data_IF_465028607376
#
_entry.id   IF_465028607376
#
_cell.length_a   1.000
_cell.length_b   1.000
_cell.length_c   1.000
_cell.angle_alpha   90.00
_cell.angle_beta   90.00
_cell.angle_gamma   90.00
#
_symmetry.space_group_name_H-M   'P 1'
#
loop_
_entity.id
_entity.type
_entity.pdbx_description
1 polymer ?
#
# COMPACT_ATOMS: atom_id res chain seq x y z
N UNK A 1 -9.82 9.55 15.61
CA UNK A 1 -10.45 9.90 14.81
C UNK A 1 -11.50 10.34 14.85
N UNK A 2 -12.61 10.19 15.39
CA UNK A 2 -13.96 10.39 15.68
C UNK A 2 -14.98 10.38 14.52
N UNK A 3 -15.07 9.37 13.73
CA UNK A 3 -15.63 9.48 12.62
C UNK A 3 -16.52 8.14 12.77
N UNK A 4 -18.13 8.52 12.59
CA UNK A 4 -19.45 7.50 12.78
C UNK A 4 -19.24 6.50 11.60
N UNK A 5 -19.33 5.34 11.94
CA UNK A 5 -19.44 3.91 11.18
C UNK A 5 -20.11 4.15 9.79
N UNK A 6 -20.94 4.75 9.74
CA UNK A 6 -21.76 5.14 7.96
C UNK A 6 -20.68 6.14 7.09
N UNK A 7 -19.97 7.24 8.01
CA UNK A 7 -19.25 8.03 6.79
C UNK A 7 -17.77 7.71 6.44
N UNK A 8 -17.56 6.18 7.29
CA UNK A 8 -16.17 5.51 7.21
C UNK A 8 -16.17 5.20 5.38
N UNK A 9 -17.16 5.43 4.64
CA UNK A 9 -17.00 4.57 3.07
C UNK A 9 -17.03 6.19 2.31
N UNK A 10 -17.21 6.90 2.28
CA UNK A 10 -16.89 8.56 1.75
C UNK A 10 -15.87 9.54 1.89
N UNK A 11 -14.70 8.81 2.58
CA UNK A 11 -13.27 9.03 2.87
C UNK A 11 -12.22 9.32 1.73
N UNK A 12 -11.66 10.25 1.62
CA UNK A 12 -10.48 10.12 0.47
C UNK A 12 -9.63 9.77 1.03
N UNK A 13 -8.70 9.63 0.32
CA UNK A 13 -6.95 10.27 0.89
C UNK A 13 -6.79 11.38 1.16
N UNK A 14 -6.87 12.46 0.50
CA UNK A 14 -6.83 14.05 0.59
C UNK A 14 -8.08 14.39 1.89
N UNK A 15 -9.15 13.97 2.27
CA UNK A 15 -9.24 14.43 3.45
C UNK A 15 -8.90 13.47 4.49
N UNK A 16 -8.49 12.35 4.67
CA UNK A 16 -7.49 12.35 5.59
C UNK A 16 -6.08 13.05 5.66
N UNK A 17 -5.77 12.87 4.84
CA UNK A 17 -4.00 13.50 4.58
C UNK A 17 -4.43 15.00 5.54
N UNK A 18 -5.60 15.96 5.07
CA UNK A 18 -5.81 17.54 5.33
C UNK A 18 -6.16 17.01 6.88
N UNK A 19 -6.53 16.12 7.39
CA UNK A 19 -7.18 16.29 8.99
C UNK A 19 -5.58 15.50 9.67
N UNK A 20 -4.81 14.57 9.12
CA UNK A 20 -3.64 14.05 9.51
C UNK A 20 -2.42 15.45 9.68
N UNK A 21 -2.24 16.06 9.24
CA UNK A 21 -1.39 16.97 8.27
C UNK A 21 -1.41 18.23 10.03
N UNK A 22 -2.66 18.24 9.94
CA UNK A 22 -2.98 19.18 11.62
C UNK A 22 -2.25 18.57 13.09
N UNK A 23 -2.02 17.41 12.71
CA UNK A 23 -1.07 17.06 13.83
C UNK A 23 0.10 16.61 13.64
N UNK A 24 0.81 16.15 12.59
CA UNK A 24 2.05 15.64 12.09
C UNK A 24 2.67 17.11 11.65
N UNK A 25 3.10 17.91 12.52
CA UNK A 25 3.67 19.30 12.93
C UNK A 25 5.52 19.43 12.42
N UNK A 26 5.71 18.30 12.27
CA UNK A 26 7.39 18.25 11.22
C UNK A 26 7.35 17.57 10.09
N UNK A 27 7.88 18.41 8.96
CA UNK A 27 8.20 17.77 7.75
C UNK A 27 8.47 16.13 7.63
N UNK A 28 9.64 16.20 8.39
CA UNK A 28 10.04 14.36 8.87
C UNK A 28 8.85 13.24 8.74
N UNK A 29 8.21 13.78 9.75
CA UNK A 29 6.37 12.85 10.41
C UNK A 29 5.67 13.02 8.94
N UNK A 30 5.72 14.21 7.95
CA UNK A 30 4.87 14.32 6.81
C UNK A 30 5.38 13.29 5.93
N UNK A 31 6.74 13.64 5.62
CA UNK A 31 7.48 12.57 4.84
C UNK A 31 7.43 10.92 4.71
N UNK A 32 7.62 10.74 6.29
CA UNK A 32 7.27 9.52 6.67
C UNK A 32 6.06 8.78 6.22
N UNK A 33 4.75 9.49 7.03
CA UNK A 33 3.47 9.04 5.95
C UNK A 33 3.44 8.85 4.43
N UNK A 34 4.04 9.58 3.62
CA UNK A 34 3.62 9.52 2.54
C UNK A 34 4.57 8.28 2.24
N UNK A 35 5.59 8.21 2.82
CA UNK A 35 6.13 6.68 2.27
C UNK A 35 6.07 5.51 2.63
N UNK A 36 4.98 5.51 3.96
CA UNK A 36 3.78 4.47 4.26
C UNK A 36 3.30 4.22 3.13
N UNK A 37 2.22 5.08 2.42
CA UNK A 37 1.54 5.19 1.40
C UNK A 37 1.37 4.90 0.38
N UNK A 38 3.00 5.15 -0.21
CA UNK A 38 3.45 4.72 -1.03
C UNK A 38 3.84 3.41 -1.52
N UNK A 39 4.34 3.09 -0.44
CA UNK A 39 4.74 1.78 -0.12
C UNK A 39 3.61 0.54 -0.01
N UNK A 40 2.71 1.21 0.89
CA UNK A 40 1.28 0.03 0.34
C UNK A 40 0.69 0.32 -0.49
N UNK A 41 0.76 1.07 -1.59
CA UNK A 41 0.21 1.44 -2.54
C UNK A 41 1.48 0.64 -3.45
N UNK A 42 2.69 0.21 -2.91
CA UNK A 42 3.26 -0.58 -4.23
C UNK A 42 2.92 -1.99 -4.18
N UNK A 43 2.75 -2.46 -2.65
CA UNK A 43 2.97 -3.58 -2.85
C UNK A 43 1.03 -4.11 -3.37
N UNK A 44 0.31 -3.09 -3.23
CA UNK A 44 -1.83 -3.55 -3.27
C UNK A 44 -1.52 -3.85 -1.87
N UNK A 45 -1.78 -3.31 -0.82
CA UNK A 45 -2.38 -3.24 0.69
C UNK A 45 -3.53 -2.66 0.53
N UNK A 46 -4.91 -3.48 0.48
CA UNK A 46 -6.54 -2.75 -0.06
C UNK A 46 -6.99 -2.27 1.32
N UNK A 47 -6.07 -3.00 2.67
CA UNK A 47 -6.33 -2.78 4.14
C UNK A 47 -6.05 -2.08 4.73
N UNK A 48 -5.12 -1.19 3.97
CA UNK A 48 -4.09 0.14 5.09
C UNK A 48 -5.34 0.95 5.68
N UNK A 49 -5.90 0.99 6.20
CA UNK A 49 -6.71 1.67 6.68
C UNK A 49 -6.50 2.86 8.08
N UNK A 50 -7.21 3.72 8.42
CA UNK A 50 -6.70 4.62 9.52
C UNK A 50 -6.14 4.28 10.51
N UNK A 51 -6.43 2.69 11.14
CA UNK A 51 -5.78 1.89 12.33
C UNK A 51 -5.08 1.45 12.38
N UNK A 52 -4.08 1.34 10.97
CA UNK A 52 -2.92 0.46 10.88
C UNK A 52 -2.21 1.88 10.81
N UNK A 53 -2.15 3.24 11.04
CA UNK A 53 -1.22 4.34 11.27
C UNK A 53 -1.31 4.62 12.65
N UNK A 54 -0.08 4.78 13.36
CA UNK A 54 0.31 4.98 15.14
C UNK A 54 0.98 6.50 15.41
N UNK A 55 0.57 7.00 15.68
CA UNK A 55 1.36 8.20 15.79
C UNK A 55 1.69 8.06 17.67
N UNK A 56 3.28 8.12 18.18
CA UNK A 56 3.73 8.76 19.31
C UNK A 56 3.53 9.73 19.67
N UNK A 57 3.63 10.49 21.03
CA UNK A 57 3.44 11.74 21.30
C UNK A 57 4.80 12.22 22.03
N UNK A 58 5.68 12.53 21.68
CA UNK A 58 6.70 13.07 22.73
C UNK A 58 6.69 14.30 23.06
N UNK A 59 6.21 15.00 24.47
CA UNK A 59 5.93 16.14 24.69
C UNK A 59 4.95 16.71 23.77
N UNK A 60 5.15 17.50 23.06
CA UNK A 60 3.98 18.51 21.86
C UNK A 60 4.65 17.76 20.75
N UNK A 61 5.18 17.10 20.24
CA UNK A 61 5.62 16.96 19.36
C UNK A 61 5.37 15.30 18.69
N UNK A 62 4.05 14.98 17.73
CA UNK A 62 3.79 14.04 17.40
C UNK A 62 4.57 13.37 16.38
N UNK A 63 5.35 12.06 16.41
CA UNK A 63 5.86 11.48 15.71
C UNK A 63 5.06 10.02 15.08
N UNK A 64 5.49 10.01 14.11
CA UNK A 64 4.90 8.46 13.35
C UNK A 64 5.41 7.00 14.06
N UNK A 65 4.63 5.91 14.24
CA UNK A 65 5.32 4.90 14.87
C UNK A 65 5.56 4.51 13.86
N UNK A 66 6.54 3.01 14.04
CA UNK A 66 6.80 2.26 12.62
C UNK A 66 6.04 1.72 11.88
N UNK A 67 5.52 1.07 10.77
CA UNK A 67 4.58 0.98 10.49
C UNK A 67 4.80 -0.89 10.87
N UNK A 68 3.08 -1.32 10.80
CA UNK A 68 2.31 -2.43 11.38
C UNK A 68 1.67 -2.56 10.99
N UNK A 69 1.15 -4.25 10.67
CA UNK A 69 -0.02 -4.97 10.06
C UNK A 69 0.24 -4.41 8.15
N UNK A 70 1.15 -4.54 7.53
CA UNK A 70 1.23 -4.64 6.39
C UNK A 70 1.25 -6.19 5.79
N UNK A 71 0.44 -6.10 4.88
CA UNK A 71 -0.28 -7.64 3.83
C UNK A 71 -0.20 -7.08 2.19
N UNK A 72 0.48 -8.09 1.58
CA UNK A 72 0.00 -7.78 0.25
C UNK A 72 -1.19 -8.57 -0.06
N UNK A 73 -2.16 -7.80 0.20
CA UNK A 73 -3.76 -8.90 -0.01
C UNK A 73 -3.75 -9.31 -1.66
N UNK A 74 -3.50 -8.66 -2.59
CA UNK A 74 -3.59 -9.26 -4.09
C UNK A 74 -3.34 -10.40 -4.52
N UNK A 75 -2.74 -11.61 -2.97
CA UNK A 75 -2.41 -12.79 -3.66
C UNK A 75 -4.07 -13.49 -3.00
N UNK A 76 -4.69 -13.11 -2.28
CA UNK A 76 -6.06 -13.26 -2.16
C UNK A 76 -6.96 -13.49 -2.92
N UNK A 77 -7.89 -14.65 -3.17
CA UNK A 77 -9.05 -14.69 -4.15
C UNK A 77 -10.20 -13.44 -4.74
N UNK A 78 -10.33 -13.06 -3.27
CA UNK A 78 -11.23 -12.51 -2.77
C UNK A 78 -11.47 -10.82 -2.72
N UNK A 79 -10.03 -10.75 -3.21
CA UNK A 79 -9.27 -9.14 -2.94
C UNK A 79 -10.15 -8.36 -4.37
N UNK A 80 -10.08 -6.85 -4.31
CA UNK A 80 -10.37 -5.94 -5.37
C UNK A 80 -9.12 -5.81 -6.48
N UNK A 81 -8.32 -5.84 -5.93
CA UNK A 81 -6.59 -5.19 -6.85
C UNK A 81 -6.19 -3.99 -6.00
N UNK A 82 -7.35 -3.53 -5.44
CA UNK A 82 -7.32 -1.84 -5.18
C UNK A 82 -5.93 -1.62 -4.30
N UNK A 83 -4.73 -0.46 -5.04
CA UNK A 83 -3.98 -0.53 -4.70
C UNK A 83 -3.69 0.55 -3.27
N UNK A 84 -5.01 0.99 -3.42
CA UNK A 84 -5.17 2.04 -2.01
C UNK A 84 -6.60 1.66 -1.42
N UNK A 85 -6.57 1.48 0.00
CA UNK A 85 -7.64 1.53 0.72
C UNK A 85 -8.89 2.85 0.25
N UNK A 86 -8.31 3.95 0.43
CA UNK A 86 -9.17 4.98 0.46
C UNK A 86 -8.46 6.00 -1.52
N UNK A 87 -9.39 6.50 -2.10
CA UNK A 87 -9.23 6.68 -3.47
C UNK A 87 -8.16 7.82 -3.42
N UNK A 88 -7.06 7.90 -4.42
CA UNK A 88 -6.44 8.79 -4.20
C UNK A 88 -6.48 9.63 -5.73
N UNK A 89 -7.10 11.02 -5.57
CA UNK A 89 -7.48 11.48 -7.20
C UNK A 89 -8.56 10.94 -7.74
N UNK A 90 -9.62 10.13 -7.04
CA UNK A 90 -10.86 9.78 -7.54
C UNK A 90 -10.31 8.42 -7.35
N UNK A 91 -8.90 8.02 -7.88
CA UNK A 91 -8.63 6.32 -8.32
C UNK A 91 -8.17 5.62 -6.90
N UNK A 92 -8.80 4.20 -7.54
CA UNK A 92 -8.41 3.44 -6.46
C UNK A 92 -7.17 2.30 -7.41
N UNK A 93 -6.54 2.43 -8.33
CA UNK A 93 -5.73 1.01 -8.98
C UNK A 93 -5.63 2.31 -10.18
N UNK A 94 -4.48 1.75 -11.04
CA UNK A 94 -3.82 2.59 -12.00
C UNK A 94 -3.31 4.35 -11.42
N UNK A 95 -2.55 4.13 -9.82
CA UNK A 95 -2.34 5.44 -9.21
C UNK A 95 -0.91 5.80 -9.89
N UNK A 96 -0.96 6.77 -10.57
CA UNK A 96 0.21 7.53 -11.32
C UNK A 96 1.00 8.45 -10.47
N UNK A 97 2.30 8.64 -10.66
CA UNK A 97 3.10 9.78 -10.01
C UNK A 97 2.08 11.23 -9.62
N UNK A 98 1.67 11.37 -10.65
CA UNK A 98 0.40 12.41 -10.88
C UNK A 98 -0.33 12.32 -9.90
N UNK A 99 -1.36 11.33 -9.44
CA UNK A 99 -1.86 11.13 -8.72
C UNK A 99 -2.08 11.30 -7.27
N UNK A 100 -0.70 10.70 -7.14
CA UNK A 100 -0.03 11.10 -5.92
C UNK A 100 0.25 12.18 -5.55
N UNK A 101 0.96 13.08 -6.20
CA UNK A 101 1.28 14.42 -6.28
C UNK A 101 0.44 15.47 -5.18
N UNK A 102 -0.82 14.69 -5.72
CA UNK A 102 -2.49 15.02 -4.65
C UNK A 102 -2.14 15.22 -3.26
N UNK A 103 -1.30 14.21 -3.06
CA UNK A 103 -1.22 14.01 -1.56
C UNK A 103 0.04 14.83 -1.05
N UNK A 104 1.07 14.73 -1.13
CA UNK A 104 2.48 15.17 -1.43
C UNK A 104 2.22 16.82 -1.53
N UNK A 105 1.54 17.53 -1.74
CA UNK A 105 1.47 18.56 -2.09
C UNK A 105 0.30 18.79 -1.04
N UNK A 106 -0.90 18.11 -0.88
CA UNK A 106 -1.73 18.34 0.56
C UNK A 106 -0.41 18.38 1.84
N UNK A 107 0.46 17.52 2.08
CA UNK A 107 1.70 17.74 3.16
C UNK A 107 2.39 18.65 3.56
N UNK A 108 2.37 19.44 2.45
CA UNK A 108 3.52 20.21 1.99
C UNK A 108 4.86 20.09 1.99
N UNK A 109 5.08 19.39 1.21
CA UNK A 109 5.90 18.37 1.07
C UNK A 109 7.16 18.83 -0.42
N UNK A 110 8.23 19.20 -0.34
CA UNK A 110 9.03 19.13 -1.79
C UNK A 110 8.59 17.64 -2.48
N UNK A 111 8.13 18.04 -3.80
CA UNK A 111 7.82 16.88 -4.81
C UNK A 111 9.27 16.10 -4.77
N UNK A 112 10.32 16.84 -5.23
CA UNK A 112 11.82 15.98 -5.01
C UNK A 112 12.14 15.15 -3.96
N UNK A 113 11.94 15.58 -3.39
CA UNK A 113 12.25 14.87 -1.70
C UNK A 113 11.16 13.45 -2.02
N UNK A 114 10.04 13.71 -1.85
CA UNK A 114 9.38 12.50 -1.92
C UNK A 114 9.84 11.44 -3.30
N UNK A 115 9.80 12.34 -4.30
CA UNK A 115 10.33 11.50 -5.21
C UNK A 115 11.69 10.65 -5.30
N UNK A 116 13.04 11.42 -4.11
CA UNK A 116 13.84 10.59 -3.98
C UNK A 116 13.66 9.66 -3.08
N UNK A 117 12.56 9.39 -2.30
CA UNK A 117 12.49 9.17 -1.13
C UNK A 117 11.44 7.74 -1.82
N UNK A 118 10.59 7.56 -2.94
CA UNK A 118 10.02 7.44 -3.77
C UNK A 118 10.90 6.18 -4.42
N UNK A 119 11.69 6.69 -4.85
CA UNK A 119 12.73 6.00 -5.64
C UNK A 119 13.50 5.09 -5.07
N UNK A 120 13.93 5.40 -3.81
CA UNK A 120 14.83 4.68 -3.16
C UNK A 120 13.44 3.44 -2.54
N UNK A 121 12.29 3.54 -2.25
CA UNK A 121 11.23 2.70 -2.19
C UNK A 121 11.55 1.47 -2.97
N UNK A 122 10.87 1.79 -3.92
CA UNK A 122 10.78 1.27 -5.31
C UNK A 122 11.91 0.28 -5.90
N UNK A 123 13.74 0.80 -5.52
CA UNK A 123 14.41 0.26 -6.21
C UNK A 123 14.68 -0.98 -4.82
N UNK A 124 14.32 -0.75 -3.35
CA UNK A 124 14.43 -1.81 -2.58
C UNK A 124 13.49 -2.77 -2.61
N UNK A 125 12.07 -2.58 -3.21
CA UNK A 125 10.90 -3.30 -3.58
C UNK A 125 11.33 -4.09 -4.89
N UNK A 126 11.93 -3.66 -6.20
CA UNK A 126 12.07 -4.21 -6.89
C UNK A 126 13.36 -5.29 -6.67
N UNK A 127 14.34 -4.92 -5.83
CA UNK A 127 15.61 -5.61 -5.89
C UNK A 127 15.88 -6.82 -4.94
N UNK A 128 15.42 -5.84 -3.16
CA UNK A 128 15.56 -6.30 -2.42
C UNK A 128 14.88 -7.72 -1.71
N UNK A 129 13.15 -6.74 -2.27
CA UNK A 129 12.22 -7.89 -1.62
C UNK A 129 12.23 -9.43 -2.53
N UNK A 130 12.44 -9.91 -3.40
CA UNK A 130 12.77 -11.07 -3.72
C UNK A 130 13.48 -11.89 -2.97
N UNK A 131 14.91 -11.69 -2.65
CA UNK A 131 15.41 -12.18 -1.41
C UNK A 131 14.73 -12.85 0.34
N UNK A 132 13.70 -11.95 0.24
CA UNK A 132 12.77 -12.66 0.82
C UNK A 132 11.95 -13.55 0.83
N UNK A 133 11.64 -13.52 -0.26
CA UNK A 133 10.70 -14.99 -0.80
C UNK A 133 11.45 -16.37 -0.97
N UNK A 134 12.87 -16.14 -1.37
CA UNK A 134 13.84 -17.18 -1.41
C UNK A 134 13.57 -17.86 0.21
N UNK A 135 13.83 -16.49 0.90
CA UNK A 135 14.02 -17.63 2.66
C UNK A 135 12.89 -17.70 3.30
N UNK A 136 11.67 -17.75 2.58
CA UNK A 136 10.44 -18.44 2.83
C UNK A 136 10.32 -20.05 3.09
N UNK A 137 10.07 -20.79 4.17
CA UNK A 137 9.93 -21.74 4.17
C UNK A 137 9.37 -22.66 3.00
N UNK A 138 9.81 -23.68 2.69
CA UNK A 138 9.32 -24.22 1.64
C UNK A 138 7.79 -24.70 1.51
N UNK A 139 7.30 -25.04 2.51
CA UNK A 139 6.06 -25.95 3.26
C UNK A 139 4.88 -24.62 3.65
N UNK A 140 5.11 -23.41 3.40
CA UNK A 140 4.38 -22.26 3.44
C UNK A 140 3.21 -22.17 2.05
N UNK A 141 2.14 -21.98 2.06
CA UNK A 141 1.31 -22.40 1.03
C UNK A 141 0.20 -21.58 1.29
N UNK A 142 -0.52 -20.68 -0.36
CA UNK A 142 -1.78 -20.98 -0.15
C UNK A 142 -2.71 -21.05 -1.06
N UNK A 143 -3.65 -21.58 -0.06
CA UNK A 143 -5.21 -22.10 -0.67
C UNK A 143 -6.43 -21.53 -1.65
N UNK A 144 -6.43 -21.80 -2.59
CA UNK A 144 -7.41 -21.33 -3.38
C UNK A 144 -9.00 -22.17 -3.28
N UNK A 145 -9.53 -21.76 -3.21
CA UNK A 145 -11.24 -21.99 -2.41
C UNK A 145 -12.29 -21.41 -4.22
N UNK A 146 -12.88 -22.80 -3.98
CA UNK A 146 -14.34 -22.33 -4.85
C UNK A 146 -14.97 -20.87 -4.92
N UNK A 147 -15.53 -20.46 -5.24
CA UNK A 147 -16.68 -19.18 -5.27
C UNK A 147 -17.85 -20.10 -4.34
N UNK A 148 -17.95 -19.48 -3.06
CA UNK A 148 -19.52 -19.76 -2.98
C UNK A 148 -20.53 -19.12 -3.70
N UNK A 149 -21.45 -20.45 -4.29
CA UNK A 149 -22.35 -20.39 -5.38
C UNK A 149 -23.98 -19.87 -4.35
N UNK A 150 -24.75 -19.00 -4.66
CA UNK A 150 -25.89 -19.08 -4.43
C UNK A 150 -26.57 -20.05 -3.71
N UNK A 151 -26.44 -21.29 -4.22
CA UNK A 151 -27.05 -22.29 -3.93
C UNK A 151 -26.17 -23.52 -2.92
N UNK A 152 -25.86 -22.46 -2.27
CA UNK A 152 -25.10 -22.75 -0.46
C UNK A 152 -24.52 -24.03 -0.24
N UNK A 153 -23.73 -24.39 -1.37
CA UNK A 153 -22.79 -25.63 -1.07
C UNK A 153 -21.04 -24.70 -0.53
N UNK A 154 -20.47 -26.04 0.35
CA UNK A 154 -19.07 -24.71 1.26
C UNK A 154 -18.38 -24.58 0.68
N UNK A 155 -17.83 -23.61 -0.10
CA UNK A 155 -16.70 -23.87 -0.83
C UNK A 155 -15.49 -25.03 -0.06
N UNK A 156 -15.20 -25.40 -1.26
CA UNK A 156 -13.74 -26.04 -1.39
C UNK A 156 -12.49 -25.78 -1.62
N UNK A 157 -11.67 -26.55 -1.28
CA UNK A 157 -10.21 -26.10 -1.71
C UNK A 157 -10.12 -26.68 -2.77
N UNK A 158 -9.33 -26.02 -3.75
CA UNK A 158 -8.81 -26.49 -5.33
C UNK A 158 -7.73 -26.23 -5.37
N UNK A 159 -6.86 -26.15 -5.02
CA UNK A 159 -5.75 -25.73 -5.23
C UNK A 159 -4.19 -25.19 -4.00
N UNK A 160 -3.64 -25.84 -3.81
CA UNK A 160 -2.54 -25.48 -3.04
C UNK A 160 -1.15 -24.90 -3.65
N UNK A 161 -0.98 -23.91 -3.60
CA UNK A 161 0.23 -23.16 -3.97
C UNK A 161 1.43 -22.50 -3.28
N UNK A 162 2.32 -22.79 -3.65
CA UNK A 162 3.88 -22.25 -2.83
C UNK A 162 3.45 -20.86 -2.22
N UNK A 163 3.45 -20.16 -1.31
CA UNK A 163 3.72 -19.13 -0.95
C UNK A 163 4.88 -18.39 -1.71
N UNK A 164 6.27 -18.55 -1.62
CA UNK A 164 7.28 -17.84 -2.22
C UNK A 164 6.83 -17.85 -3.92
N UNK A 165 6.19 -19.18 -4.62
CA UNK A 165 6.03 -18.96 -5.58
C UNK A 165 5.26 -17.94 -6.28
N UNK A 166 3.71 -17.96 -5.33
CA UNK A 166 2.78 -16.75 -5.78
C UNK A 166 3.61 -15.80 -5.43
N UNK A 167 3.81 -14.86 -4.61
CA UNK A 167 4.64 -14.15 -4.25
C UNK A 167 5.13 -13.25 -5.30
N UNK A 168 6.77 -14.28 -6.07
CA UNK A 168 7.29 -13.80 -7.12
C UNK A 168 6.33 -13.71 -7.91
N UNK A 169 5.62 -14.63 -8.38
CA UNK A 169 4.25 -14.09 -9.80
C UNK A 169 3.62 -12.82 -9.46
N UNK A 170 3.24 -12.64 -8.42
CA UNK A 170 2.65 -11.31 -7.92
C UNK A 170 3.55 -10.22 -8.29
N UNK A 171 4.85 -10.26 -7.56
CA UNK A 171 5.62 -8.97 -7.83
C UNK A 171 5.85 -8.88 -9.03
N UNK A 172 6.56 -9.98 -9.67
CA UNK A 172 6.60 -9.60 -11.14
C UNK A 172 5.73 -8.89 -12.16
N UNK A 173 4.43 -8.83 -11.95
CA UNK A 173 3.52 -8.93 -12.32
C UNK A 173 3.13 -7.59 -11.95
N UNK A 174 3.22 -7.47 -10.98
CA UNK A 174 3.06 -5.83 -10.21
C UNK A 174 4.24 -4.84 -11.17
N UNK A 175 5.57 -4.80 -10.92
CA UNK A 175 7.00 -4.67 -11.71
C UNK A 175 6.04 -4.39 -13.15
N UNK A 176 5.83 -4.88 -13.71
CA UNK A 176 5.06 -4.88 -14.98
C UNK A 176 4.04 -3.28 -15.12
N UNK A 177 3.37 -3.30 -14.28
CA UNK A 177 2.41 -2.42 -14.02
C UNK A 177 2.73 -1.34 -13.74
N UNK A 178 3.92 -1.59 -12.54
CA UNK A 178 4.27 0.16 -12.12
C UNK A 178 5.10 0.47 -13.47
N UNK A 179 5.67 -0.53 -14.12
CA UNK A 179 6.54 0.33 -15.46
C UNK A 179 5.67 1.18 -16.41
N UNK A 180 4.88 0.19 -16.63
CA UNK A 180 3.68 0.98 -16.94
C UNK A 180 2.99 2.20 -17.03
N UNK A 181 2.32 2.36 -15.67
CA UNK A 181 1.81 3.39 -15.11
C UNK A 181 3.30 4.55 -14.68
N UNK A 182 4.61 4.65 -15.41
CA UNK A 182 5.82 5.46 -15.76
C UNK A 182 6.64 5.51 -14.59
N UNK A 183 5.97 4.75 -13.19
CA UNK A 183 6.81 4.75 -11.68
C UNK A 183 8.14 4.94 -12.29
N UNK A 184 8.73 3.70 -12.93
CA UNK A 184 10.38 3.49 -13.05
C UNK A 184 10.88 4.47 -13.66
N UNK A 185 10.39 4.64 -14.99
CA UNK A 185 11.07 5.75 -15.70
C UNK A 185 10.92 7.12 -15.02
N UNK A 186 9.82 7.21 -14.72
CA UNK A 186 9.63 8.95 -13.62
C UNK A 186 10.34 9.09 -12.49
N UNK A 187 11.31 7.96 -12.18
CA UNK A 187 11.64 7.92 -10.55
C UNK A 187 13.39 7.68 -10.96
N UNK A 188 13.72 6.94 -12.00
CA UNK A 188 14.88 6.69 -12.41
C UNK A 188 15.26 5.70 -11.70
N UNK A 189 14.64 4.20 -11.49
CA UNK A 189 14.75 2.81 -11.17
C UNK A 189 14.84 2.23 -12.18
N UNK A 190 16.08 1.66 -12.39
CA UNK A 190 16.24 0.31 -13.44
C UNK A 190 15.94 -0.90 -13.24
#
# INVERSE_FOLDING_TARGET
>A
MGLDSETKYQSTSEKMFKRIKKYLTLPKERLTLLKYYFYSMLIVHEDMHTKNLSVGTEGKTITMSPLYDIATTAIYQNTLGYETHLPINGKRSNIRRKDFYVLVDIMDINRQIFDQAASFILFNYTHKLPEYFDKLEQEAKIYKKTRSNLSGKKPRLIKALSLAETLTQYHQTRIKQLEKNGWYAQLGVN
#
